data_IF_347521461129
#
_entry.id   IF_347521461129
#
_cell.length_a   1.000
_cell.length_b   1.000
_cell.length_c   1.000
_cell.angle_alpha   90.00
_cell.angle_beta   90.00
_cell.angle_gamma   90.00
#
_symmetry.space_group_name_H-M   'P 1'
#
loop_
_entity.id
_entity.type
_entity.pdbx_description
1 polymer ?
#
# COMPACT_ATOMS: atom_id res chain seq x y z
N UNK A 1 -19.65 1.26 7.56
CA UNK A 1 -18.69 0.52 6.79
C UNK A 1 -17.92 1.75 6.05
N UNK A 2 -18.16 2.52 5.45
CA UNK A 2 -17.11 3.11 4.87
C UNK A 2 -15.81 3.65 5.38
N UNK A 3 -15.81 4.08 6.75
CA UNK A 3 -14.57 4.23 7.28
C UNK A 3 -13.64 2.84 7.28
N UNK A 4 -14.22 1.83 7.53
CA UNK A 4 -14.01 -0.15 7.36
C UNK A 4 -12.87 0.44 6.26
N UNK A 5 -14.33 -0.09 5.16
CA UNK A 5 -13.51 -0.24 3.81
C UNK A 5 -12.15 0.68 3.27
N UNK A 6 -12.22 2.17 3.73
CA UNK A 6 -11.55 3.10 3.06
C UNK A 6 -10.24 2.72 3.60
N UNK A 7 -9.94 2.66 5.18
CA UNK A 7 -9.00 2.04 6.05
C UNK A 7 -8.45 0.93 5.85
N UNK A 8 -9.02 -0.07 5.57
CA UNK A 8 -8.55 -1.69 4.94
C UNK A 8 -7.69 -1.55 3.71
N UNK A 9 -8.31 -0.32 2.20
CA UNK A 9 -8.12 -0.39 1.12
C UNK A 9 -6.77 0.66 1.27
N UNK A 10 -6.60 1.68 2.27
CA UNK A 10 -5.94 2.89 2.19
C UNK A 10 -4.30 1.81 3.32
N UNK A 11 -4.75 0.99 3.95
CA UNK A 11 -3.69 0.23 4.54
C UNK A 11 -3.20 -0.72 3.49
N UNK A 12 -3.55 -0.93 2.53
CA UNK A 12 -2.80 -1.97 1.82
C UNK A 12 -2.54 -1.61 0.50
N UNK A 13 -2.82 0.00 0.29
CA UNK A 13 -2.21 0.51 -0.72
C UNK A 13 -0.70 1.07 -0.24
N UNK A 14 -0.92 1.75 1.08
CA UNK A 14 0.03 2.05 1.62
C UNK A 14 1.48 1.20 1.82
N UNK A 15 0.85 -0.38 2.45
CA UNK A 15 1.87 -1.39 2.12
C UNK A 15 2.38 -1.84 1.07
N UNK A 16 1.61 -1.48 -0.05
CA UNK A 16 2.03 -2.49 -1.21
C UNK A 16 3.38 -1.22 -1.92
N UNK A 17 3.12 0.16 -1.89
CA UNK A 17 3.58 0.84 -1.99
C UNK A 17 5.23 1.07 -1.40
N UNK A 18 5.06 0.98 -0.29
CA UNK A 18 6.42 1.16 0.64
C UNK A 18 7.04 -0.37 0.15
N UNK A 19 6.65 -1.70 0.09
CA UNK A 19 7.60 -2.68 0.09
C UNK A 19 7.68 -2.35 -1.44
N UNK A 20 6.83 -2.07 -2.39
CA UNK A 20 7.68 -1.68 -3.97
C UNK A 20 8.83 -0.79 -3.94
N UNK A 21 8.74 0.14 -3.09
CA UNK A 21 9.89 1.18 -2.49
C UNK A 21 10.77 0.80 -2.18
N UNK A 22 10.95 -0.24 -1.07
CA UNK A 22 12.34 -1.16 -0.52
C UNK A 22 13.06 -2.00 -1.68
N UNK A 23 11.93 -2.89 -1.98
CA UNK A 23 12.57 -3.56 -3.35
C UNK A 23 12.79 -2.45 -4.39
N UNK A 24 12.73 -1.98 -4.86
CA UNK A 24 13.23 -1.04 -5.79
C UNK A 24 14.52 -0.38 -5.58
N UNK A 25 14.49 0.41 -4.29
CA UNK A 25 15.65 0.81 -3.72
C UNK A 25 16.81 -0.33 -3.68
N UNK A 26 16.40 -1.87 -3.29
CA UNK A 26 17.99 -2.79 -2.88
C UNK A 26 18.12 -3.18 -4.31
N UNK A 27 17.54 -2.90 -5.68
CA UNK A 27 17.74 -3.41 -6.94
C UNK A 27 18.45 -2.82 -7.41
N UNK A 28 18.24 -1.16 -6.99
CA UNK A 28 18.88 -0.36 -7.81
C UNK A 28 20.64 -0.12 -7.02
N UNK A 29 20.32 -0.16 -5.69
CA UNK A 29 21.70 -0.33 -4.89
C UNK A 29 22.67 -1.73 -5.43
N UNK A 30 22.23 -2.45 -5.62
CA UNK A 30 23.12 -4.01 -6.38
C UNK A 30 23.46 -3.36 -7.81
N UNK A 31 22.58 -2.96 -8.52
CA UNK A 31 23.21 -2.18 -9.73
C UNK A 31 24.18 -1.51 -9.82
N UNK A 32 23.77 -0.24 -9.18
CA UNK A 32 24.92 1.12 -9.09
C UNK A 32 26.04 0.80 -9.08
N UNK A 33 26.32 -0.07 -7.56
CA UNK A 33 27.85 -0.62 -7.33
C UNK A 33 28.29 -1.66 -8.77
N UNK A 34 27.61 -2.21 -9.45
CA UNK A 34 27.88 -3.40 -9.90
C UNK A 34 28.46 -2.43 -11.50
N UNK A 35 27.46 -1.72 -12.27
CA UNK A 35 28.02 -0.66 -12.92
C UNK A 35 29.23 0.07 -12.68
N UNK A 36 29.35 0.46 -11.43
CA UNK A 36 30.58 1.28 -11.58
C UNK A 36 31.78 0.53 -11.39
N UNK A 37 31.73 -0.19 -10.73
CA UNK A 37 32.99 -1.15 -10.89
C UNK A 37 33.28 -1.66 -12.03
N UNK A 38 32.02 -1.95 -13.18
CA UNK A 38 32.56 -2.50 -14.42
C UNK A 38 32.94 -1.61 -15.48
N UNK A 39 32.53 -0.54 -15.41
CA UNK A 39 32.61 0.53 -15.84
C UNK A 39 34.15 1.31 -15.78
N UNK A 40 35.11 1.13 -14.57
CA UNK A 40 36.32 1.36 -14.05
C UNK A 40 37.36 0.21 -14.56
N UNK A 41 36.72 -1.01 -14.79
CA UNK A 41 37.15 -2.22 -15.73
C UNK A 41 37.62 -2.48 -16.79
N UNK A 42 36.62 -1.72 -17.74
CA UNK A 42 36.22 -1.67 -19.22
C UNK A 42 37.19 -0.32 -19.10
N UNK A 43 37.00 0.67 -18.63
CA UNK A 43 38.29 1.60 -18.91
C UNK A 43 39.69 1.23 -18.78
N UNK A 44 39.80 0.68 -17.38
CA UNK A 44 41.15 -0.40 -17.10
C UNK A 44 41.46 -0.84 -18.86
N UNK A 45 40.67 -1.77 -19.40
CA UNK A 45 40.97 -2.82 -20.16
C UNK A 45 41.04 -2.15 -21.69
N UNK A 46 40.38 -0.67 -21.42
CA UNK A 46 41.05 0.39 -22.99
C UNK A 46 42.47 0.85 -22.77
N UNK A 47 42.61 1.48 -21.71
CA UNK A 47 44.17 1.79 -21.20
C UNK A 47 45.11 0.82 -21.69
N UNK A 48 45.12 -0.53 -21.29
CA UNK A 48 45.57 -1.72 -21.35
C UNK A 48 46.10 -1.85 -22.98
N UNK A 49 44.84 -1.74 -23.55
CA UNK A 49 45.19 -1.83 -25.23
C UNK A 49 45.87 -1.03 -25.91
N UNK A 50 45.79 -0.04 -25.06
CA UNK A 50 46.10 1.62 -25.38
C UNK A 50 47.87 1.16 -25.34
N UNK A 51 47.93 1.36 -24.01
CA UNK A 51 49.52 1.11 -23.31
C UNK A 51 50.20 0.03 -24.19
N UNK A 52 49.27 -1.17 -24.58
CA UNK A 52 50.17 -2.28 -25.12
C UNK A 52 50.72 -2.25 -26.79
N UNK A 53 50.24 -1.20 -27.00
CA UNK A 53 50.06 -0.77 -28.52
C UNK A 53 50.86 0.72 -28.89
N UNK A 54 50.64 1.32 -28.49
CA UNK A 54 51.37 2.59 -28.33
C UNK A 54 52.45 2.68 -27.32
N UNK A 55 52.60 2.07 -26.10
CA UNK A 55 53.78 2.33 -25.27
C UNK A 55 53.01 3.40 -24.68
N UNK A 56 54.33 4.08 -23.88
CA UNK A 56 53.94 5.46 -22.51
C UNK A 56 53.57 6.30 -23.55
N UNK A 57 53.68 6.85 -24.58
CA UNK A 57 53.30 7.81 -25.58
C UNK A 57 51.87 8.46 -25.49
N UNK A 58 51.17 7.13 -25.04
CA UNK A 58 49.42 6.96 -24.82
C UNK A 58 49.09 7.49 -23.41
N UNK A 59 50.09 7.10 -22.53
CA UNK A 59 49.02 7.94 -21.14
C UNK A 59 50.31 9.69 -21.54
N UNK A 60 49.46 10.16 -21.43
CA UNK A 60 49.88 12.11 -22.50
C UNK A 60 48.68 12.48 -21.45
N UNK A 61 48.86 13.67 -20.71
CA UNK A 61 47.90 14.55 -19.53
C UNK A 61 46.97 14.18 -20.25
N UNK A 62 46.64 14.57 -21.81
CA UNK A 62 44.90 14.12 -21.97
C UNK A 62 44.42 13.12 -21.64
N UNK A 63 44.86 11.70 -21.70
CA UNK A 63 44.35 11.08 -21.62
C UNK A 63 43.60 11.38 -19.57
N UNK A 64 43.99 11.95 -18.84
CA UNK A 64 43.98 11.86 -17.68
C UNK A 64 42.92 12.91 -17.63
N UNK A 65 42.91 13.84 -18.30
CA UNK A 65 41.87 14.75 -18.58
C UNK A 65 40.75 14.29 -19.11
N UNK A 66 40.49 13.29 -20.12
CA UNK A 66 39.25 12.91 -20.74
C UNK A 66 38.71 11.69 -20.11
N UNK A 67 38.73 11.19 -18.64
CA UNK A 67 38.64 10.21 -18.20
C UNK A 67 38.09 10.82 -16.61
N UNK A 68 37.19 10.15 -16.33
CA UNK A 68 36.74 10.15 -14.91
C UNK A 68 37.38 9.44 -13.67
N UNK A 69 38.63 9.02 -14.24
CA UNK A 69 38.92 8.13 -13.44
C UNK A 69 40.62 8.35 -12.84
N UNK A 70 41.42 8.49 -12.31
CA UNK A 70 42.52 8.33 -12.02
C UNK A 70 43.39 7.57 -12.40
N UNK A 71 44.48 7.94 -12.63
CA UNK A 71 45.08 6.48 -13.84
C UNK A 71 46.35 6.68 -13.03
N UNK A 72 47.03 5.70 -12.87
CA UNK A 72 48.49 5.23 -12.11
C UNK A 72 49.16 4.23 -12.92
N UNK A 73 50.13 4.40 -13.32
CA UNK A 73 50.85 3.52 -14.16
C UNK A 73 52.41 3.42 -13.10
N UNK A 74 52.35 1.60 -12.71
CA UNK A 74 53.22 1.45 -11.48
C UNK A 74 54.77 0.24 -12.36
N UNK A 75 55.78 0.86 -11.83
CA UNK A 75 56.75 -0.30 -12.37
C UNK A 75 56.48 -1.33 -11.48
N UNK A 76 57.19 -2.75 -11.79
CA UNK A 76 57.51 -3.86 -10.70
C UNK A 76 57.49 -4.24 -9.56
N UNK A 77 58.79 -2.80 -9.03
CA UNK A 77 58.82 -2.71 -7.55
C UNK A 77 57.36 -1.59 -7.07
N UNK A 78 56.59 -1.32 -7.45
CA UNK A 78 55.33 -0.35 -7.58
C UNK A 78 55.62 1.13 -7.16
N UNK A 79 56.68 1.23 -7.59
CA UNK A 79 57.42 2.85 -7.70
C UNK A 79 56.23 3.27 -8.93
N UNK A 80 55.80 4.38 -8.29
CA UNK A 80 54.76 4.95 -9.76
C UNK A 80 55.89 6.01 -10.78
N UNK A 81 55.07 5.50 -12.02
CA UNK A 81 55.85 5.81 -12.98
C UNK A 81 54.96 7.17 -14.04
N UNK A 82 53.93 7.11 -13.62
CA UNK A 82 52.90 8.25 -14.09
C UNK A 82 51.72 8.20 -13.29
N UNK A 83 51.35 9.44 -13.11
CA UNK A 83 49.81 9.27 -12.10
C UNK A 83 49.14 10.92 -13.34
N UNK A 84 47.84 10.53 -13.45
CA UNK A 84 47.14 11.56 -14.10
C UNK A 84 46.60 12.84 -13.32
N UNK A 85 47.14 12.93 -11.86
CA UNK A 85 46.55 14.02 -10.87
C UNK A 85 47.81 14.69 -10.40
N UNK A 86 48.72 13.87 -9.72
CA UNK A 86 49.91 13.97 -8.49
C UNK A 86 51.01 13.75 -9.70
N UNK A 87 51.96 14.73 -9.52
CA UNK A 87 53.81 14.57 -9.72
C UNK A 87 54.03 12.81 -9.13
N UNK A 88 54.52 11.82 -9.58
CA UNK A 88 55.13 11.21 -9.89
C UNK A 88 56.16 11.16 -8.74
N UNK A 89 57.17 11.88 -8.67
CA UNK A 89 57.92 11.98 -7.86
C UNK A 89 58.23 12.47 -6.57
N UNK A 90 56.92 13.05 -6.23
CA UNK A 90 56.40 13.20 -5.45
C UNK A 90 55.46 11.91 -4.65
N UNK A 91 55.34 11.52 -5.14
CA UNK A 91 54.25 10.15 -4.51
C UNK A 91 55.55 8.75 -3.66
N UNK A 92 54.85 8.24 -2.55
CA UNK A 92 55.16 6.89 -2.06
C UNK A 92 55.09 5.95 -2.95
N UNK A 93 55.75 4.86 -3.08
CA UNK A 93 55.81 3.67 -3.32
C UNK A 93 54.29 2.96 -3.17
N UNK A 94 54.19 2.27 -3.92
CA UNK A 94 52.64 1.62 -4.06
C UNK A 94 52.77 0.25 -3.82
N UNK A 95 54.29 -0.87 -3.79
CA UNK A 95 54.10 -1.82 -3.19
C UNK A 95 53.65 -2.79 -2.55
N UNK A 96 52.73 -1.99 -1.19
CA UNK A 96 51.95 -2.26 -0.34
C UNK A 96 50.62 -2.35 -0.53
N UNK A 97 50.42 -1.63 -1.66
CA UNK A 97 49.29 -1.70 -2.17
C UNK A 97 48.25 -2.68 -2.31
N UNK A 98 47.06 -3.46 -1.61
CA UNK A 98 46.16 -4.78 -1.91
C UNK A 98 45.89 -4.42 -3.25
N UNK A 99 45.31 -4.06 -4.07
CA UNK A 99 45.20 -4.13 -5.29
C UNK A 99 46.65 -4.34 -6.54
N UNK A 100 48.00 -3.62 -5.36
CA UNK A 100 49.05 -4.23 -6.48
C UNK A 100 49.65 -5.22 -6.24
N UNK A 101 49.08 -5.59 -5.11
CA UNK A 101 50.13 -7.22 -4.64
C UNK A 101 49.22 -7.92 -5.40
N UNK A 102 47.48 -8.03 -5.44
CA UNK A 102 46.89 -9.54 -5.87
C UNK A 102 47.19 -8.75 -7.51
N UNK A 103 46.97 -7.98 -8.27
CA UNK A 103 47.59 -8.03 -9.65
C UNK A 103 48.71 -8.61 -9.73
N UNK A 104 50.08 -8.11 -9.29
CA UNK A 104 51.17 -9.12 -9.63
C UNK A 104 50.97 -10.13 -9.37
N UNK A 105 49.95 -10.62 -8.33
CA UNK A 105 49.68 -12.64 -8.44
C UNK A 105 48.98 -12.87 -9.21
N UNK A 106 47.67 -12.70 -9.45
CA UNK A 106 46.38 -13.25 -10.09
C UNK A 106 46.27 -12.66 -11.96
N UNK A 107 47.03 -11.31 -11.83
CA UNK A 107 47.12 -10.50 -13.06
C UNK A 107 45.87 -9.27 -12.96
N UNK A 108 45.17 -9.54 -11.96
CA UNK A 108 44.20 -8.18 -11.57
C UNK A 108 43.83 -8.36 -10.67
N UNK A 109 44.08 -7.12 -9.64
CA UNK A 109 43.28 -6.83 -8.11
C UNK A 109 42.62 -5.66 -8.20
N UNK A 110 41.66 -5.54 -6.85
CA UNK A 110 40.65 -5.06 -6.51
C UNK A 110 40.68 -4.24 -4.93
N UNK A 111 40.31 -3.11 -4.90
CA UNK A 111 40.19 -2.13 -3.89
C UNK A 111 39.27 -1.54 -3.35
N UNK A 112 38.65 -1.26 -2.52
CA UNK A 112 37.50 -0.57 -2.22
C UNK A 112 38.04 0.75 -1.05
N UNK A 113 38.30 1.74 -0.84
CA UNK A 113 38.35 2.36 0.28
C UNK A 113 37.53 3.33 0.84
N UNK A 114 37.16 3.24 1.61
CA UNK A 114 36.27 4.74 2.24
C UNK A 114 36.94 5.86 2.88
N UNK A 115 36.58 6.78 2.53
CA UNK A 115 37.06 8.43 3.38
C UNK A 115 35.62 8.79 4.01
N UNK A 116 35.67 8.47 5.20
CA UNK A 116 35.10 8.82 6.64
C UNK A 116 34.96 10.33 6.42
N UNK A 117 36.44 11.46 6.15
CA UNK A 117 36.20 12.52 6.41
C UNK A 117 35.70 13.11 5.45
N UNK A 118 35.10 12.43 3.87
CA UNK A 118 35.11 12.94 2.62
C UNK A 118 33.78 12.63 2.58
N UNK A 119 32.87 11.46 3.13
CA UNK A 119 31.87 10.69 2.77
C UNK A 119 32.21 10.01 1.27
N UNK A 120 33.60 9.72 0.87
CA UNK A 120 33.89 9.41 -0.33
C UNK A 120 34.20 7.71 -0.04
N UNK A 121 33.81 7.49 -1.43
CA UNK A 121 34.63 5.97 -1.85
C UNK A 121 35.36 5.50 -2.75
N UNK A 122 36.66 5.11 -2.90
CA UNK A 122 37.33 5.26 -4.29
C UNK A 122 37.60 3.11 -4.33
N UNK A 123 36.97 3.39 -5.57
CA UNK A 123 37.18 1.81 -6.24
C UNK A 123 38.83 1.85 -7.34
N UNK A 124 39.42 1.11 -6.63
CA UNK A 124 40.40 1.08 -7.22
C UNK A 124 40.73 -0.45 -7.92
N UNK A 125 40.87 -0.37 -9.33
CA UNK A 125 41.22 -1.46 -10.04
C UNK A 125 42.51 -1.73 -10.57
N UNK A 126 43.56 -2.41 -10.37
CA UNK A 126 45.10 -3.08 -11.31
C UNK A 126 44.63 -4.41 -11.99
N UNK A 127 45.77 -3.39 -12.67
CA UNK A 127 46.24 -5.05 -14.01
C UNK A 127 47.46 -4.76 -14.58
N UNK A 128 47.64 -6.04 -14.54
CA UNK A 128 49.11 -5.94 -15.14
C UNK A 128 49.07 -6.49 -16.58
N UNK A 129 50.20 -5.85 -17.10
CA UNK A 129 50.46 -5.30 -18.04
C UNK A 129 51.65 -6.40 -18.48
N UNK A 130 52.20 -6.64 -20.14
CA UNK A 130 52.92 -7.77 -20.79
C UNK A 130 54.72 -7.22 -20.15
N UNK A 131 54.66 -6.27 -20.21
CA UNK A 131 56.13 -5.75 -18.90
C UNK A 131 56.88 -6.01 -17.99
N UNK A 132 55.64 -6.46 -16.94
CA UNK A 132 56.11 -6.70 -15.23
C UNK A 132 55.13 -4.86 -15.09
N UNK A 133 54.87 -4.27 -15.52
CA UNK A 133 54.07 -2.77 -14.88
C UNK A 133 52.71 -3.26 -14.94
N UNK A 134 52.47 -2.31 -13.72
CA UNK A 134 50.62 -2.53 -12.86
C UNK A 134 50.24 -0.84 -13.41
N UNK A 135 49.04 -1.59 -14.49
CA UNK A 135 47.97 -0.27 -14.60
C UNK A 135 46.94 -0.20 -13.16
N UNK A 136 47.05 0.71 -12.78
CA UNK A 136 45.81 1.30 -11.74
C UNK A 136 45.19 2.20 -12.24
N UNK A 137 43.65 1.92 -12.27
CA UNK A 137 42.52 2.77 -12.56
C UNK A 137 41.76 3.39 -10.94
N UNK A 138 41.85 4.33 -10.45
CA UNK A 138 40.99 4.85 -9.42
C UNK A 138 39.72 5.53 -9.92
N UNK A 139 38.60 5.16 -9.46
CA UNK A 139 37.72 6.15 -9.13
C UNK A 139 36.91 6.34 -8.40
N UNK A 140 36.73 7.59 -7.56
CA UNK A 140 36.06 8.12 -6.58
C UNK A 140 35.04 8.86 -6.80
N UNK A 141 33.40 8.31 -6.04
CA UNK A 141 32.52 9.01 -6.20
C UNK A 141 31.99 9.04 -4.62
N UNK A 142 30.63 10.18 -4.83
CA UNK A 142 30.12 10.26 -3.22
C UNK A 142 29.73 8.75 -2.81
N UNK A 143 29.71 8.63 -1.40
CA UNK A 143 29.51 7.52 -1.17
C UNK A 143 27.98 7.22 -1.13
N UNK A 144 28.02 5.93 -1.69
CA UNK A 144 26.34 4.74 -2.25
C UNK A 144 25.25 5.49 -1.07
N UNK A 145 25.92 6.01 -0.35
CA UNK A 145 24.56 5.93 1.07
C UNK A 145 24.12 7.61 0.44
N UNK A 146 25.35 8.64 0.21
CA UNK A 146 24.87 9.99 -0.30
C UNK A 146 23.89 10.22 -1.26
N UNK A 147 24.42 8.94 -2.36
CA UNK A 147 24.16 9.32 -3.62
C UNK A 147 22.65 8.39 -3.91
N UNK A 148 22.43 7.41 -3.05
CA UNK A 148 21.42 6.98 -2.64
C UNK A 148 20.49 7.59 -1.89
N UNK A 149 20.95 8.11 -0.57
CA UNK A 149 19.66 8.97 0.05
C UNK A 149 19.32 10.36 -0.74
N UNK A 150 19.92 10.91 -1.67
CA UNK A 150 19.76 12.34 -2.43
C UNK A 150 18.87 11.23 -3.50
N UNK A 151 18.69 10.22 -4.34
CA UNK A 151 17.70 9.36 -5.18
C UNK A 151 16.52 8.94 -4.46
N UNK A 152 16.50 8.71 -3.22
CA UNK A 152 15.52 8.14 -2.33
C UNK A 152 14.49 9.54 -2.02
N UNK A 153 15.01 10.78 -1.77
CA UNK A 153 14.34 12.13 -1.40
C UNK A 153 13.99 12.07 -2.51
N UNK A 154 14.23 11.83 -3.66
CA UNK A 154 13.67 12.26 -5.44
C UNK A 154 12.34 11.23 -5.45
N UNK A 155 12.67 10.66 -5.32
CA UNK A 155 11.55 9.43 -5.57
C UNK A 155 10.30 9.19 -4.46
N UNK A 156 11.09 9.32 -3.69
CA UNK A 156 10.45 9.25 -2.01
C UNK A 156 9.18 10.37 -2.14
N UNK A 157 9.47 11.50 -2.85
CA UNK A 157 8.74 12.89 -3.17
C UNK A 157 7.77 12.54 -4.10
N UNK A 158 8.05 11.67 -5.04
CA UNK A 158 7.07 11.32 -6.05
C UNK A 158 6.09 10.65 -5.96
N UNK A 159 6.50 9.40 -4.74
CA UNK A 159 6.08 8.41 -4.30
C UNK A 159 4.42 8.92 -3.41
N UNK A 160 5.21 10.05 -2.44
CA UNK A 160 4.38 10.63 -1.80
C UNK A 160 3.15 11.25 -2.25
N UNK A 161 3.52 12.19 -3.92
CA UNK A 161 2.66 12.48 -4.46
C UNK A 161 1.41 11.71 -4.92
N UNK A 162 1.91 10.55 -5.97
CA UNK A 162 1.28 9.45 -6.31
C UNK A 162 0.34 8.85 -4.94
N UNK A 163 0.77 8.72 -3.87
CA UNK A 163 0.01 8.30 -2.44
C UNK A 163 -1.18 9.34 -2.66
N UNK A 164 -1.15 10.54 -1.94
CA UNK A 164 -2.54 11.14 -1.93
C UNK A 164 -2.84 11.36 -3.33
N UNK A 165 -2.72 11.22 -4.84
CA UNK A 165 -3.55 11.08 -5.49
C UNK A 165 -4.62 10.10 -5.73
N UNK A 166 -3.67 8.43 -4.67
CA UNK A 166 -4.24 7.12 -4.83
C UNK A 166 -5.60 7.54 -3.73
N UNK A 167 -5.30 7.92 -2.28
CA UNK A 167 -5.68 8.28 -1.19
C UNK A 167 -7.52 8.85 -1.85
N UNK A 168 -6.91 9.95 -2.67
CA UNK A 168 -8.18 10.86 -2.89
C UNK A 168 -9.03 10.24 -3.77
N UNK A 169 -8.76 9.52 -4.81
CA UNK A 169 -9.42 8.66 -5.55
C UNK A 169 -10.28 7.45 -5.12
N UNK A 170 -9.21 7.14 -4.13
CA UNK A 170 -9.40 5.70 -3.05
C UNK A 170 -11.29 6.73 -2.23
N UNK A 171 -10.97 7.37 -1.81
CA UNK A 171 -12.08 8.31 -1.09
C UNK A 171 -13.04 8.58 -2.04
N UNK A 172 -12.71 9.12 -3.05
CA UNK A 172 -14.24 9.56 -4.02
C UNK A 172 -14.64 8.47 -5.08
N UNK A 173 -14.21 7.38 -5.05
CA UNK A 173 -14.75 6.00 -5.54
C UNK A 173 -15.45 5.15 -4.36
N UNK A 174 -14.88 5.18 -3.06
CA UNK A 174 -15.72 4.97 -2.08
C UNK A 174 -17.31 5.30 -1.57
N UNK A 175 -17.24 6.83 -2.06
CA UNK A 175 -18.46 7.27 -2.13
C UNK A 175 -18.73 6.84 -2.80
N UNK A 176 -19.01 7.08 -4.14
CA UNK A 176 -19.24 6.60 -5.45
C UNK A 176 -20.17 5.54 -5.07
N UNK A 177 -19.05 4.31 -4.91
CA UNK A 177 -19.78 3.25 -4.77
C UNK A 177 -21.00 2.77 -3.24
N UNK A 178 -20.65 3.51 -2.47
CA UNK A 178 -21.55 3.34 -0.94
C UNK A 178 -23.42 3.99 -1.09
N UNK A 179 -22.67 5.41 -1.66
CA UNK A 179 -23.69 6.35 -1.53
C UNK A 179 -25.39 5.75 -2.05
N UNK A 180 -24.98 5.31 -3.37
CA UNK A 180 -26.07 4.47 -3.88
C UNK A 180 -26.85 3.68 -2.87
N UNK A 181 -26.32 3.02 -2.37
CA UNK A 181 -26.69 1.90 -1.23
C UNK A 181 -27.51 1.98 -0.22
N UNK A 182 -26.83 3.11 0.57
CA UNK A 182 -27.54 4.27 1.12
C UNK A 182 -28.83 4.88 0.72
N UNK A 183 -29.14 4.74 -0.20
CA UNK A 183 -30.27 5.70 -0.66
C UNK A 183 -31.10 4.47 -0.76
N UNK A 184 -31.44 3.34 -1.00
CA UNK A 184 -31.96 2.01 -1.47
C UNK A 184 -33.29 2.77 -0.25
N UNK A 185 -34.96 3.03 -1.46
CA UNK A 185 -35.97 2.84 -0.46
C UNK A 185 -35.94 1.35 0.13
N UNK A 186 -36.18 1.43 1.55
CA UNK A 186 -36.47 -0.21 2.15
C UNK A 186 -38.13 -0.15 2.07
N UNK A 187 -38.42 0.66 1.62
CA UNK A 187 -40.20 0.53 1.70
C UNK A 187 -40.70 -0.22 0.50
N UNK A 188 -39.61 0.08 -0.78
CA UNK A 188 -40.05 0.00 -2.09
C UNK A 188 -38.30 -0.46 -3.07
N UNK A 189 -37.69 -1.44 -2.53
CA UNK A 189 -36.59 -1.86 -2.32
C UNK A 189 -36.13 -2.34 -4.04
N UNK A 190 -36.96 -2.71 -4.82
CA UNK A 190 -37.13 -2.99 -6.03
C UNK A 190 -37.38 -2.15 -7.13
N UNK A 191 -37.44 -1.08 -6.81
CA UNK A 191 -37.93 0.27 -7.60
C UNK A 191 -36.59 0.83 -8.28
N UNK A 192 -35.42 0.87 -6.94
CA UNK A 192 -34.33 1.32 -7.30
C UNK A 192 -32.76 0.65 -7.73
N UNK A 193 -33.14 -0.40 -8.13
CA UNK A 193 -31.88 -1.01 -8.19
C UNK A 193 -30.32 -1.17 -8.83
N UNK A 194 -29.29 -0.48 -7.89
CA UNK A 194 -28.38 0.62 -7.97
C UNK A 194 -27.35 -0.60 -8.49
N UNK A 195 -26.93 -1.80 -8.30
CA UNK A 195 -26.46 -3.30 -8.32
C UNK A 195 -26.96 -4.32 -8.41
N UNK A 196 -26.77 -5.06 -9.50
CA UNK A 196 -27.18 -6.37 -10.26
C UNK A 196 -27.29 -7.43 -9.23
N UNK A 197 -25.81 -7.51 -8.15
CA UNK A 197 -25.32 -8.43 -7.57
C UNK A 197 -26.12 -7.88 -6.55
N UNK A 198 -26.77 -7.16 -5.77
CA UNK A 198 -27.76 -6.51 -4.77
C UNK A 198 -28.94 -6.83 -5.05
N UNK A 199 -29.44 -7.49 -6.38
CA UNK A 199 -31.38 -7.80 -6.73
C UNK A 199 -31.26 -9.04 -5.94
N UNK A 200 -31.11 -10.06 -5.79
CA UNK A 200 -31.38 -11.27 -4.91
C UNK A 200 -31.75 -10.35 -3.52
N UNK A 201 -30.46 -10.00 -2.68
CA UNK A 201 -30.97 -9.27 -1.26
C UNK A 201 -32.34 -8.64 -1.64
N UNK A 202 -32.64 -7.42 -2.13
CA UNK A 202 -33.45 -7.05 -2.46
C UNK A 202 -35.01 -7.15 -2.89
N UNK A 203 -34.95 -8.18 -3.64
CA UNK A 203 -36.24 -9.25 -3.61
C UNK A 203 -36.28 -9.95 -2.27
N UNK A 204 -35.04 -10.44 -1.23
CA UNK A 204 -36.29 -11.28 -0.60
C UNK A 204 -36.48 -10.03 0.84
N UNK A 205 -36.20 -8.55 0.85
CA UNK A 205 -36.50 -7.55 1.53
C UNK A 205 -37.35 -7.38 0.90
N UNK A 206 -38.11 -7.44 -0.47
CA UNK A 206 -39.22 -6.99 -0.98
C UNK A 206 -40.55 -7.95 -0.32
N UNK A 207 -39.83 -9.18 -0.27
CA UNK A 207 -41.17 -10.32 -0.07
C UNK A 207 -40.97 -10.62 1.80
N UNK A 208 -40.30 -10.41 2.27
CA UNK A 208 -40.66 -9.87 3.98
C UNK A 208 -41.08 -8.81 4.03
N UNK A 209 -40.97 -7.56 3.28
CA UNK A 209 -41.87 -6.78 3.57
C UNK A 209 -43.36 -6.92 3.29
N UNK A 210 -43.53 -7.05 2.38
CA UNK A 210 -44.84 -8.03 1.58
C UNK A 210 -45.56 -9.01 2.80
N UNK A 211 -45.00 -9.61 3.20
CA UNK A 211 -45.41 -10.33 4.40
C UNK A 211 -45.77 -9.78 5.52
N UNK A 212 -44.92 -8.79 6.36
CA UNK A 212 -45.10 -7.77 7.48
C UNK A 212 -46.47 -7.10 6.64
N UNK A 213 -46.83 -6.45 5.60
CA UNK A 213 -47.75 -5.81 5.52
C UNK A 213 -49.39 -6.32 5.63
N UNK A 214 -48.80 -7.67 5.26
CA UNK A 214 -50.28 -8.40 5.15
C UNK A 214 -50.47 -9.38 6.41
N UNK A 215 -49.00 -9.26 7.75
CA UNK A 215 -49.53 -9.56 8.89
C UNK A 215 -49.85 -8.47 9.76
N UNK A 216 -49.85 -7.54 9.60
CA UNK A 216 -50.51 -6.38 9.74
C UNK A 216 -51.85 -6.00 9.84
N UNK A 217 -51.96 -6.19 8.39
CA UNK A 217 -53.73 -6.37 7.78
C UNK A 217 -54.66 -7.44 8.49
N UNK A 218 -53.75 -8.32 8.81
CA UNK A 218 -54.68 -9.72 9.44
C UNK A 218 -54.86 -9.36 10.99
N UNK A 219 -54.12 -8.83 11.46
CA UNK A 219 -54.30 -8.27 13.32
C UNK A 219 -55.04 -7.49 13.14
N UNK A 220 -54.82 -6.50 11.91
CA UNK A 220 -56.14 -5.15 11.89
C UNK A 220 -57.23 -5.44 11.86
N UNK A 221 -57.86 -6.58 11.07
CA UNK A 221 -59.06 -7.62 10.89
C UNK A 221 -59.40 -7.78 12.13
N UNK A 222 -58.47 -8.84 12.43
CA UNK A 222 -58.70 -9.59 14.12
C UNK A 222 -59.01 -8.77 15.08
N UNK A 223 -58.22 -7.59 15.36
CA UNK A 223 -58.45 -6.67 16.12
C UNK A 223 -60.15 -5.68 16.64
N UNK A 224 -60.49 -5.26 14.80
CA UNK A 224 -61.84 -5.25 14.53
C UNK A 224 -62.64 -5.78 14.87
N UNK A 225 -62.87 -7.26 14.58
CA UNK A 225 -63.31 -8.29 15.02
C UNK A 225 -64.21 -8.62 16.17
N UNK A 226 -62.62 -8.52 16.95
CA UNK A 226 -62.94 -8.82 18.73
C UNK A 226 -63.54 -7.53 19.27
N UNK A 227 -63.38 -6.09 18.75
CA UNK A 227 -63.84 -5.02 19.04
C UNK A 227 -65.40 -4.78 19.16
N UNK A 228 -65.75 -5.66 17.48
CA UNK A 228 -67.00 -5.56 17.12
C UNK A 228 -68.05 -6.84 18.11
N UNK A 229 -67.04 -8.03 18.27
CA UNK A 229 -67.53 -9.00 19.04
C UNK A 229 -67.93 -8.47 20.87
N UNK A 230 -67.25 -7.95 21.14
CA UNK A 230 -67.31 -7.71 22.31
C UNK A 230 -68.24 -6.60 22.72
N UNK A 231 -68.61 -5.38 21.79
CA UNK A 231 -69.26 -4.35 21.75
C UNK A 231 -71.07 -5.07 21.36
N UNK A 232 -71.28 -6.05 20.41
CA UNK A 232 -72.28 -7.03 20.35
C UNK A 232 -72.45 -7.50 21.72
N UNK A 233 -71.44 -8.87 22.54
CA UNK A 233 -71.78 -9.20 23.18
C UNK A 233 -72.28 -8.27 24.65
N UNK A 234 -71.58 -7.34 24.80
CA UNK A 234 -71.59 -6.61 25.58
C UNK A 234 -73.38 -5.78 25.79
N UNK A 235 -73.43 -5.80 24.17
CA UNK A 235 -75.29 -5.00 23.77
C UNK A 235 -76.07 -6.39 24.41
N UNK A 236 -75.93 -7.56 23.75
CA UNK A 236 -77.05 -8.49 23.99
C UNK A 236 -76.78 -9.58 25.39
N UNK A 237 -75.96 -9.17 26.58
CA UNK A 237 -75.98 -9.51 27.22
C UNK A 237 -76.31 -8.10 28.60
N UNK A 238 -76.43 -7.26 27.97
CA UNK A 238 -77.16 -6.12 28.75
C UNK A 238 -78.69 -5.96 29.07
N UNK A 239 -79.47 -6.35 27.66
CA UNK A 239 -80.46 -6.24 27.47
C UNK A 239 -81.57 -7.38 28.92
N UNK A 240 -80.93 -8.98 28.94
CA UNK A 240 -81.91 -10.21 29.27
C UNK A 240 -80.93 -9.53 30.70
N UNK A 241 -80.06 -9.03 31.19
CA UNK A 241 -79.51 -8.54 32.56
C UNK A 241 -80.29 -7.56 33.33
N UNK A 242 -80.46 -6.10 32.29
CA UNK A 242 -81.69 -5.17 33.01
C UNK A 242 -83.45 -5.66 33.13
N UNK A 243 -83.97 -6.67 31.99
CA UNK A 243 -84.86 -7.49 32.89
C UNK A 243 -84.53 -8.24 33.89
N UNK A 244 -83.77 -8.89 34.02
CA UNK A 244 -83.65 -9.77 35.08
C UNK A 244 -83.33 -8.71 36.63
N UNK A 245 -82.84 -7.33 36.66
CA UNK A 245 -82.10 -6.51 37.64
C UNK A 245 -83.80 -5.91 37.89
N UNK A 246 -84.39 -5.61 36.78
CA UNK A 246 -86.03 -5.20 36.98
C UNK A 246 -86.75 -5.92 37.59
N UNK A 247 -86.95 -7.23 37.29
CA UNK A 247 -87.43 -8.23 37.63
C UNK A 247 -86.97 -7.97 39.71
N UNK A 248 -85.80 -8.06 39.47
CA UNK A 248 -85.80 -8.33 41.16
C UNK A 248 -85.67 -6.82 41.99
N UNK A 249 -85.55 -6.00 41.20
CA UNK A 249 -86.09 -4.47 41.63
C UNK A 249 -87.86 -4.61 42.08
N UNK A 250 -88.68 -4.91 41.09
CA UNK A 250 -89.84 -5.26 41.52
C UNK A 250 -90.09 -6.24 42.75
N UNK A 251 -89.73 -7.26 42.44
CA UNK A 251 -89.73 -8.39 43.65
C UNK A 251 -89.65 -7.72 45.18
N UNK A 252 -87.99 -6.32 44.73
CA UNK A 252 -87.62 -6.07 46.16
C UNK A 252 -88.66 -5.39 46.80
N UNK A 253 -89.23 -4.91 46.05
CA UNK A 253 -90.56 -3.25 46.28
C UNK A 253 -92.09 -3.88 46.67
N UNK A 254 -92.10 -5.26 46.69
CA UNK A 254 -93.49 -5.46 46.94
C UNK A 254 -94.52 -5.61 45.70
N UNK A 255 -93.96 -5.43 44.62
CA UNK A 255 -94.81 -4.98 43.56
C UNK A 255 -95.33 -6.71 42.60
N UNK A 256 -94.73 -7.09 42.90
CA UNK A 256 -95.01 -9.09 42.40
C UNK A 256 -96.03 -9.75 43.90
N UNK A 257 -96.83 -10.27 43.34
CA UNK A 257 -97.59 -11.56 44.15
C UNK A 257 -96.23 -12.48 44.57
N UNK A 258 -96.19 -13.32 45.57
CA UNK A 258 -95.19 -14.43 45.98
C UNK A 258 -95.22 -15.65 44.79
N UNK A 259 -96.94 -15.82 44.37
CA UNK A 259 -96.86 -16.88 43.70
C UNK A 259 -96.59 -17.04 42.35
N UNK A 260 -96.31 -15.95 41.55
CA UNK A 260 -95.52 -15.42 40.55
C UNK A 260 -93.89 -15.37 40.37
N UNK A 261 -93.58 -14.92 41.13
CA UNK A 261 -91.76 -15.21 41.31
C UNK A 261 -90.88 -16.18 40.75
N UNK A 262 -91.98 -17.18 40.62
CA UNK A 262 -90.36 -18.49 40.28
C UNK A 262 -90.83 -18.96 39.21
N UNK A 263 -92.26 -18.63 38.08
CA UNK A 263 -92.31 -19.54 37.00
C UNK A 263 -91.81 -19.20 35.78
N UNK A 264 -91.20 -17.77 35.59
CA UNK A 264 -91.37 -16.64 34.12
C UNK A 264 -89.90 -15.99 34.46
N UNK A 265 -88.75 -16.81 35.55
CA UNK A 265 -87.49 -16.41 34.95
C UNK A 265 -86.89 -17.30 34.24
#
# INVERSE_FOLDING_TARGET
MKHKIFSHTSLLIILSVILTFLAAGTVMYNRYDIYMKQGVRDEAAYIKTGLEEDGDVFLSDRVGDATSSRITLLGKDGQVLFDSIENPEEMENHSNRPEFIEAEKQGSGEMVRYSDTLSKQTFYYAVKLKDDQVLRVARTTDSLLVTMLTSFLLLGGLVCVILVIELFLVQKQTRKLIEPINRIDLEHPLEHVCYEELRPLLFRLDQQNRQIQKQLEDLKNAESARKEFTANVSHELKTPLMSISGYAELMMNGMVPPDLSLIHI
#
